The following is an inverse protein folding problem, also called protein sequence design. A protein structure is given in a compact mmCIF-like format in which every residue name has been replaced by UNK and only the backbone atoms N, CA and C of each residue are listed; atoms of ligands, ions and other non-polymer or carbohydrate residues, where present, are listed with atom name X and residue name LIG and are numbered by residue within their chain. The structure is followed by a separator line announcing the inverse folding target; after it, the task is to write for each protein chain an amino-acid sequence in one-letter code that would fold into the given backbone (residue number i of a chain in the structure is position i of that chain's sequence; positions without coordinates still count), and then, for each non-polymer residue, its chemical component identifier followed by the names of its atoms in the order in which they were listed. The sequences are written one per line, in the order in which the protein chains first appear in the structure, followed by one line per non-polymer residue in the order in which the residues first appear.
data_IF_082519737712
#
_entry.id   IF_082519737712
#
_cell.length_a   1.000
_cell.length_b   1.000
_cell.length_c   1.000
_cell.angle_alpha   90.00
_cell.angle_beta   90.00
_cell.angle_gamma   90.00
#
_symmetry.space_group_name_H-M   'P 1'
#
loop_
_entity.id
_entity.type
_entity.pdbx_description
1 polymer ?
#
# COMPACT_ATOMS: atom_id res chain seq x y z
N UNK A 1 -8.14 23.28 5.03
CA UNK A 1 -7.15 22.71 3.89
C UNK A 1 -6.53 21.57 4.75
N UNK A 2 -6.36 20.58 4.18
CA UNK A 2 -6.07 19.88 4.57
C UNK A 2 -4.88 19.49 4.40
N UNK A 3 -3.65 19.22 5.40
CA UNK A 3 -2.20 18.58 4.97
C UNK A 3 -2.30 17.96 3.95
N UNK A 4 -1.38 18.28 3.53
CA UNK A 4 -0.65 16.97 2.15
C UNK A 4 -0.79 15.59 3.08
N UNK A 5 -1.01 14.76 2.22
CA UNK A 5 -0.64 13.11 2.74
C UNK A 5 0.91 13.03 2.55
N UNK A 6 1.72 12.76 3.65
CA UNK A 6 2.82 12.26 4.06
C UNK A 6 3.29 10.62 3.80
N UNK A 7 3.56 10.49 1.96
CA UNK A 7 3.77 9.40 2.20
C UNK A 7 5.80 8.94 2.09
N UNK A 8 6.07 7.85 3.76
CA UNK A 8 7.60 7.80 3.91
C UNK A 8 8.18 6.41 3.32
N UNK A 9 8.71 6.15 2.90
CA UNK A 9 9.54 5.45 1.89
C UNK A 9 10.69 4.69 2.40
N UNK A 10 10.59 3.16 2.57
CA UNK A 10 12.03 2.64 2.58
C UNK A 10 12.79 2.67 1.41
N UNK A 11 14.00 2.76 2.06
CA UNK A 11 15.02 3.26 0.43
C UNK A 11 14.91 2.12 -0.78
N UNK A 12 14.76 0.77 -0.24
CA UNK A 12 14.33 0.01 -1.70
C UNK A 12 13.22 -0.08 -2.49
N UNK A 13 12.10 0.57 -1.44
CA UNK A 13 10.97 1.14 -2.10
C UNK A 13 10.81 2.10 -3.20
N UNK A 14 11.67 2.51 -2.51
CA UNK A 14 12.37 4.29 -3.37
C UNK A 14 12.71 3.68 -4.66
N UNK A 15 13.74 2.94 -4.20
CA UNK A 15 14.50 2.74 -5.07
C UNK A 15 13.52 1.98 -6.92
N UNK A 16 12.51 0.94 -6.28
CA UNK A 16 11.59 0.46 -7.29
C UNK A 16 10.97 1.65 -7.91
N UNK A 17 10.52 2.38 -6.97
CA UNK A 17 9.36 3.12 -7.89
C UNK A 17 10.28 4.12 -8.66
N UNK A 18 11.26 4.98 -8.20
CA UNK A 18 12.23 5.65 -9.18
C UNK A 18 12.52 4.81 -10.25
N UNK A 19 12.36 3.76 -10.65
CA UNK A 19 12.72 2.96 -12.06
C UNK A 19 11.43 2.57 -12.58
N UNK A 20 10.39 3.42 -12.21
CA UNK A 20 8.89 2.41 -12.81
C UNK A 20 9.14 4.05 -14.00
N UNK A 21 8.16 3.70 -15.13
CA UNK A 21 8.05 4.84 -16.18
C UNK A 21 6.84 6.13 -15.49
N UNK A 22 7.36 7.20 -15.50
CA UNK A 22 6.96 8.25 -14.74
C UNK A 22 5.38 8.57 -14.66
N UNK A 23 4.80 8.11 -16.23
CA UNK A 23 3.16 8.31 -16.24
C UNK A 23 3.32 6.99 -15.35
N UNK A 24 3.82 5.59 -15.04
CA UNK A 24 3.34 4.91 -13.58
C UNK A 24 3.52 5.40 -12.30
N UNK A 25 4.47 5.82 -12.35
CA UNK A 25 4.97 6.61 -11.06
C UNK A 25 3.70 7.74 -10.38
N UNK A 26 3.07 8.34 -11.41
CA UNK A 26 2.34 9.23 -10.92
C UNK A 26 0.96 8.70 -11.29
N UNK A 27 0.55 7.84 -11.39
CA UNK A 27 -0.42 6.78 -11.39
C UNK A 27 -0.74 5.88 -9.70
N UNK A 28 0.93 5.98 -9.59
CA UNK A 28 0.38 5.66 -8.27
C UNK A 28 0.25 6.03 -6.96
N UNK A 29 1.29 7.46 -7.47
CA UNK A 29 1.22 8.36 -6.44
C UNK A 29 -0.30 9.00 -6.27
N UNK A 30 -1.31 9.10 -7.31
CA UNK A 30 -2.30 9.60 -7.26
C UNK A 30 -3.64 8.49 -6.25
N UNK A 31 -2.89 7.57 -6.23
CA UNK A 31 -3.82 6.62 -5.50
C UNK A 31 -3.56 6.81 -3.47
N UNK A 32 -2.16 7.04 -3.42
CA UNK A 32 -2.23 7.17 -1.98
C UNK A 32 -3.72 8.45 -1.17
N UNK A 33 -4.46 9.80 -1.43
CA UNK A 33 -5.37 9.17 -0.94
C UNK A 33 -6.21 8.95 -0.37
N UNK A 34 -6.83 8.12 -1.53
CA UNK A 34 -7.63 6.89 -1.39
C UNK A 34 -7.60 5.65 -1.02
N UNK A 35 -6.07 5.26 -0.51
CA UNK A 35 -5.67 4.49 0.22
C UNK A 35 -5.37 5.11 1.41
N UNK A 36 -5.14 6.28 2.37
CA UNK A 36 -5.10 7.04 3.04
C UNK A 36 -6.87 6.79 3.87
N UNK A 37 -7.29 7.44 2.69
CA UNK A 37 -8.63 7.74 3.45
C UNK A 37 -9.51 6.19 3.90
N UNK A 38 -9.54 5.01 3.16
CA UNK A 38 -9.39 3.57 3.32
C UNK A 38 -8.88 3.16 4.75
N UNK A 39 -7.90 3.41 5.18
CA UNK A 39 -7.13 3.19 6.22
C UNK A 39 -7.24 3.91 7.52
N UNK A 40 -7.66 5.31 7.10
CA UNK A 40 -8.42 5.89 8.24
C UNK A 40 -9.55 5.69 9.13
N UNK A 41 -10.33 5.11 8.11
CA UNK A 41 -11.31 4.37 8.31
C UNK A 41 -11.22 3.24 8.86
N UNK A 42 -10.24 2.15 9.25
CA UNK A 42 -9.75 1.05 9.90
C UNK A 42 -8.74 1.68 10.83
N UNK A 43 -7.97 2.89 11.08
CA UNK A 43 -7.62 3.27 12.31
C UNK A 43 -8.72 3.79 13.47
N UNK A 44 -9.64 4.27 13.04
CA UNK A 44 -10.60 4.30 13.99
C UNK A 44 -11.47 3.32 14.60
N UNK A 45 -10.95 2.07 13.99
CA UNK A 45 -11.69 0.95 14.26
C UNK A 45 -10.91 0.06 14.92
N UNK A 46 -9.45 0.34 14.67
CA UNK A 46 -8.33 -0.48 15.55
C UNK A 46 -8.34 -0.97 16.62
N UNK A 47 -7.97 -2.10 17.52
CA UNK A 47 -7.89 -2.46 18.60
C UNK A 47 -7.36 -1.59 19.48
N UNK A 48 -7.17 -1.02 20.84
CA UNK A 48 -5.82 0.00 21.47
C UNK A 48 -4.93 -1.07 21.74
N UNK A 49 -3.31 -0.28 21.40
CA UNK A 49 -2.28 -0.72 21.09
C UNK A 49 -2.28 -1.24 19.94
N UNK A 50 -2.81 -1.43 18.82
CA UNK A 50 -2.26 -2.05 17.89
C UNK A 50 -1.30 -0.10 17.13
N UNK A 51 -0.14 -0.46 16.59
CA UNK A 51 0.83 0.80 16.47
C UNK A 51 0.39 1.16 14.44
N UNK A 52 0.21 0.53 14.12
CA UNK A 52 -0.44 0.73 12.60
C UNK A 52 -1.47 0.03 12.12
N UNK A 53 -2.14 0.77 11.11
CA UNK A 53 -3.02 -0.35 10.07
C UNK A 53 -2.41 -0.84 8.83
N UNK A 54 -1.93 -1.62 8.15
CA UNK A 54 -1.58 -1.87 7.11
C UNK A 54 -2.33 -2.91 6.07
N UNK A 55 -1.78 -3.02 4.91
CA UNK A 55 -2.47 -4.83 4.34
C UNK A 55 -0.95 -4.35 2.69
N UNK A 56 -0.99 -5.79 2.49
CA UNK A 56 -0.59 -5.94 1.18
C UNK A 56 -1.33 -5.70 -0.19
N UNK A 57 -1.04 -4.16 -1.27
CA UNK A 57 -2.32 -4.47 -2.09
C UNK A 57 -1.34 -4.78 -3.32
N UNK A 58 -1.79 -5.53 -4.34
CA UNK A 58 -1.55 -5.95 -5.38
C UNK A 58 -2.06 -5.08 -6.43
N UNK A 59 -1.31 -4.54 -7.41
CA UNK A 59 -2.14 -3.65 -8.72
C UNK A 59 -0.71 -4.02 -10.09
N UNK A 60 -1.95 -3.76 -11.01
CA UNK A 60 -1.70 -3.72 -11.93
C UNK A 60 -1.74 -2.61 -13.04
N UNK A 61 -0.76 -1.87 -13.37
CA UNK A 61 -0.33 -0.98 -14.67
C UNK A 61 -0.50 -1.31 -16.07
N UNK A 62 -1.77 -1.48 -16.45
CA UNK A 62 -1.94 -2.21 -17.28
C UNK A 62 -1.62 -1.98 -18.64
N UNK A 63 -1.07 -0.57 -18.55
CA UNK A 63 -0.33 0.91 -20.12
C UNK A 63 1.04 -0.23 -19.95
N UNK A 64 1.79 -0.67 -19.04
CA UNK A 64 3.34 -1.20 -19.12
C UNK A 64 3.57 -2.24 -18.68
N UNK A 65 1.86 -3.44 -18.33
CA UNK A 65 2.14 -4.39 -18.35
C UNK A 65 3.05 -4.87 -17.07
N UNK A 66 2.69 -3.81 -16.18
CA UNK A 66 3.40 -4.20 -15.13
C UNK A 66 2.28 -4.49 -13.60
N UNK A 67 3.24 -5.79 -12.59
CA UNK A 67 1.89 -6.13 -11.75
C UNK A 67 2.64 -5.63 -10.59
N UNK A 68 2.58 -4.99 -9.72
CA UNK A 68 2.93 -4.21 -8.40
C UNK A 68 2.28 -4.87 -6.87
N UNK A 69 3.26 -5.48 -6.26
CA UNK A 69 3.71 -5.95 -4.47
C UNK A 69 3.61 -4.48 -4.23
N UNK A 70 2.54 -4.09 -3.29
CA UNK A 70 2.99 -2.73 -2.29
C UNK A 70 2.81 -3.54 -0.72
N UNK A 71 3.16 -3.16 0.20
CA UNK A 71 3.26 -3.12 1.39
C UNK A 71 3.46 -2.09 2.34
N UNK A 72 2.07 -1.65 2.83
CA UNK A 72 1.75 -0.17 3.57
C UNK A 72 1.32 -0.54 4.58
N UNK A 73 2.06 0.11 5.69
CA UNK A 73 1.36 0.84 7.08
C UNK A 73 0.74 2.55 7.08
N UNK A 74 -0.48 2.68 7.57
CA UNK A 74 -1.02 4.07 8.00
C UNK A 74 -1.05 4.10 9.51
N UNK A 75 -0.46 5.31 9.89
CA UNK A 75 -0.27 5.67 11.08
C UNK A 75 -0.75 7.00 11.63
N UNK A 76 -1.79 7.51 12.05
CA UNK A 76 -1.98 9.11 12.52
C UNK A 76 -1.45 9.09 13.84
N UNK A 77 -0.46 9.96 13.64
CA UNK A 77 -0.50 11.08 15.57
C UNK A 77 -0.85 12.46 15.50
N UNK A 78 -0.42 13.30 16.08
CA UNK A 78 -0.36 14.73 16.56
C UNK A 78 0.15 15.59 15.46
N UNK A 79 0.98 14.86 14.42
CA UNK A 79 1.24 15.35 13.72
C UNK A 79 0.54 15.58 12.10
N UNK A 80 -0.11 13.85 11.89
CA UNK A 80 -1.18 13.88 11.03
C UNK A 80 -0.91 12.31 10.57
N UNK A 81 -1.67 12.42 9.64
CA UNK A 81 -1.92 10.87 8.80
C UNK A 81 -0.55 10.56 8.11
N UNK A 82 0.04 9.64 8.21
CA UNK A 82 1.57 8.90 7.35
C UNK A 82 1.22 7.95 7.08
N UNK A 83 1.70 8.05 5.49
CA UNK A 83 1.53 6.07 4.70
C UNK A 83 3.07 5.54 4.86
N UNK A 84 3.25 4.93 5.42
CA UNK A 84 4.64 4.29 5.38
C UNK A 84 4.63 2.84 3.95
N UNK A 85 5.55 3.59 3.10
CA UNK A 85 5.42 2.48 1.78
C UNK A 85 6.82 1.01 2.46
N UNK A 86 6.52 0.58 3.12
CA UNK A 86 7.93 -0.38 3.48
C UNK A 86 8.37 -1.53 2.18
N UNK A 87 7.41 -2.05 1.71
CA UNK A 87 8.12 -2.27 0.07
C UNK A 87 7.15 -2.09 -0.67
N UNK A 88 7.59 -2.11 -2.31
CA UNK A 88 7.31 -2.03 -3.60
C UNK A 88 7.89 -3.19 -4.26
N UNK A 89 7.92 -4.10 -4.80
CA UNK A 89 8.32 -5.20 -5.75
C UNK A 89 7.69 -5.37 -7.50
N UNK A 90 8.13 -5.57 -8.49
CA UNK A 90 7.40 -5.41 -9.71
C UNK A 90 7.55 -6.88 -9.36
N UNK A 91 6.16 -7.61 -9.99
CA UNK A 91 5.78 -9.26 -9.98
C UNK A 91 5.81 -9.46 -11.40
N UNK A 92 5.85 -10.91 -11.64
CA UNK A 92 5.63 -11.30 -12.82
C UNK A 92 4.16 -12.34 -12.83
N UNK A 93 3.14 -12.52 -13.65
CA UNK A 93 1.43 -12.77 -13.30
C UNK A 93 1.87 -14.15 -12.68
N UNK A 94 2.78 -14.61 -12.59
CA UNK A 94 2.80 -16.17 -11.77
C UNK A 94 3.09 -15.48 -10.31
N UNK A 95 4.05 -14.48 -10.72
CA UNK A 95 4.29 -14.05 -8.63
C UNK A 95 3.50 -13.82 -8.16
N UNK A 96 2.63 -12.61 -9.02
CA UNK A 96 1.25 -12.33 -8.18
C UNK A 96 0.16 -13.30 -7.89
N UNK A 97 0.00 -14.66 -8.73
CA UNK A 97 -0.81 -15.32 -7.75
C UNK A 97 -0.12 -15.96 -6.81
N UNK A 98 1.27 -16.46 -6.78
CA UNK A 98 1.62 -16.99 -5.81
C UNK A 98 1.41 -15.55 -4.33
N UNK A 99 1.79 -14.43 -4.66
CA UNK A 99 1.46 -13.60 -3.21
C UNK A 99 0.29 -13.22 -3.42
N UNK A 100 -0.68 -13.04 -3.87
CA UNK A 100 -2.17 -13.07 -3.12
C UNK A 100 -2.14 -14.42 -2.69
N UNK A 101 -2.10 -15.45 -2.86
CA UNK A 101 -2.27 -16.82 -2.29
C UNK A 101 -1.69 -16.85 -1.06
N UNK A 102 -0.33 -16.38 -1.14
CA UNK A 102 0.07 -16.23 0.13
C UNK A 102 -0.36 -14.87 1.53
N UNK A 103 -0.76 -13.94 0.67
CA UNK A 103 -1.45 -12.76 1.44
C UNK A 103 -3.11 -12.99 2.09
N UNK A 104 -3.55 -14.12 1.21
CA UNK A 104 -4.67 -14.67 1.84
C UNK A 104 -4.47 -15.68 3.25
N UNK A 105 -3.22 -16.36 3.19
CA UNK A 105 -3.29 -17.52 4.01
C UNK A 105 -2.43 -16.96 5.70
N UNK A 106 -1.91 -15.79 5.54
CA UNK A 106 -1.70 -14.98 6.39
C UNK A 106 -2.63 -14.55 7.81
N UNK A 107 -2.01 -15.38 8.77
CA UNK A 107 -2.82 -15.50 10.08
C UNK A 107 -2.67 -13.64 10.64
N UNK A 108 -4.13 -13.39 11.18
CA UNK A 108 -4.40 -12.07 11.94
C UNK A 108 -4.56 -10.76 10.62
N UNK A 109 -4.79 -10.72 9.58
CA UNK A 109 -5.54 -10.07 8.72
C UNK A 109 -7.31 -10.21 8.28
N UNK A 110 -7.30 -9.21 8.64
CA UNK A 110 -9.05 -9.03 8.00
C UNK A 110 -8.95 -9.30 6.74
N UNK A 111 -9.13 -10.33 6.39
CA UNK A 111 -9.33 -10.25 4.64
C UNK A 111 -11.07 -10.25 4.65
N UNK A 112 -11.97 -9.38 4.08
CA UNK A 112 -13.25 -9.42 3.96
C UNK A 112 -13.54 -10.19 2.87
N UNK A 113 -14.30 -11.04 3.13
CA UNK A 113 -14.66 -12.53 1.92
C UNK A 113 -15.49 -11.74 0.77
N UNK A 114 -14.77 -11.89 -0.52
CA UNK A 114 -15.17 -11.81 -1.59
C UNK A 114 -16.13 -10.07 -1.82
N UNK A 115 -15.35 -9.05 -2.32
CA UNK A 115 -15.84 -8.25 -3.34
C UNK A 115 -15.64 -8.53 -5.05
#
# INVERSE_FOLDING_TARGET
MSKPLDAQWADDARLTFDRLPIDAQAALIKQFPTLAAKYAELWAKRPAGIPAVGSVSHMQLPDWNIWLRMDIDYVEDEMGAVLFINELTELTAKELEQSVAAARQMPGRINPPNL
#
